data_IF_727042486235
#
_entry.id   IF_727042486235
#
_cell.length_a   1.000
_cell.length_b   1.000
_cell.length_c   1.000
_cell.angle_alpha   90.00
_cell.angle_beta   90.00
_cell.angle_gamma   90.00
#
_symmetry.space_group_name_H-M   'P 1'
#
loop_
_entity.id
_entity.type
_entity.pdbx_description
1 polymer ?
#
# COMPACT_ATOMS: atom_id res chain seq x y z
N UNK A 1 -7.19 -15.00 26.87
CA UNK A 1 -6.79 -14.72 25.12
C UNK A 1 -5.36 -14.62 24.92
N UNK A 2 -4.76 -14.46 25.54
CA UNK A 2 -3.16 -13.86 24.81
C UNK A 2 -2.64 -15.68 24.67
N UNK A 3 -2.81 -16.60 25.66
CA UNK A 3 -2.08 -17.69 25.55
C UNK A 3 -2.95 -18.54 24.48
N UNK A 4 -3.72 -18.25 23.92
CA UNK A 4 -5.08 -19.10 23.11
C UNK A 4 -4.16 -18.15 21.80
N UNK A 5 -3.93 -17.38 21.69
CA UNK A 5 -3.47 -16.23 19.95
C UNK A 5 -2.41 -16.88 20.25
N UNK A 6 -1.05 -17.20 21.52
CA UNK A 6 -0.13 -17.47 21.13
C UNK A 6 0.18 -19.14 20.34
N UNK A 7 -0.89 -19.83 20.67
CA UNK A 7 -1.12 -21.04 20.24
C UNK A 7 -1.44 -21.41 18.82
N UNK A 8 -2.23 -20.16 18.56
CA UNK A 8 -2.64 -20.40 16.91
C UNK A 8 -1.47 -19.71 16.15
N UNK A 9 -0.73 -19.21 16.91
CA UNK A 9 0.32 -18.52 16.22
C UNK A 9 1.36 -19.46 15.66
N UNK A 10 1.12 -20.24 16.39
CA UNK A 10 2.86 -21.64 16.36
C UNK A 10 2.91 -22.84 16.07
N UNK A 11 1.28 -23.44 15.73
CA UNK A 11 1.13 -24.12 15.79
C UNK A 11 -0.16 -24.38 14.32
N UNK A 12 -0.31 -23.87 13.96
CA UNK A 12 -1.88 -23.54 12.88
C UNK A 12 -1.23 -22.25 11.97
N UNK A 13 0.06 -21.74 11.43
CA UNK A 13 0.33 -20.56 11.21
C UNK A 13 -0.88 -20.61 9.91
N UNK A 14 -1.42 -21.38 8.94
CA UNK A 14 -2.35 -21.16 7.97
C UNK A 14 -3.64 -20.58 8.70
N UNK A 15 -4.44 -21.28 9.55
CA UNK A 15 -5.34 -21.11 10.22
C UNK A 15 -5.29 -19.42 10.88
N UNK A 16 -4.25 -19.07 11.42
CA UNK A 16 -3.93 -17.74 12.25
C UNK A 16 -3.59 -16.57 10.58
N UNK A 17 -3.23 -17.02 9.85
CA UNK A 17 -3.14 -16.13 8.34
C UNK A 17 -4.65 -16.09 7.83
N UNK A 18 -5.56 -17.59 7.90
CA UNK A 18 -6.87 -16.61 7.71
C UNK A 18 -7.69 -16.50 8.77
N UNK A 19 -7.52 -16.68 9.94
CA UNK A 19 -7.83 -15.96 10.83
C UNK A 19 -7.84 -14.18 11.04
N UNK A 20 -6.44 -13.78 11.61
CA UNK A 20 -5.75 -12.59 11.01
C UNK A 20 -6.22 -11.30 9.79
N UNK A 21 -6.37 -12.60 8.71
CA UNK A 21 -6.71 -12.35 7.43
C UNK A 21 -7.78 -12.07 7.44
N UNK A 22 -8.94 -12.51 8.24
CA UNK A 22 -10.65 -12.88 8.04
C UNK A 22 -10.74 -11.53 9.13
N UNK A 23 -9.79 -11.28 10.49
CA UNK A 23 -10.27 -10.66 11.24
C UNK A 23 -10.11 -8.83 11.16
N UNK A 24 -9.39 -8.80 9.84
CA UNK A 24 -8.74 -7.48 8.82
C UNK A 24 -9.68 -7.32 8.18
N UNK A 25 -10.41 -8.94 7.14
CA UNK A 25 -11.23 -8.85 6.08
C UNK A 25 -12.88 -8.50 6.62
N UNK A 26 -12.97 -8.13 7.82
CA UNK A 26 -14.40 -7.58 8.24
C UNK A 26 -14.52 -6.16 7.36
N UNK A 27 -13.23 -5.58 7.32
CA UNK A 27 -12.82 -4.02 7.91
C UNK A 27 -12.60 -3.24 6.20
N UNK A 28 -12.61 -3.65 4.98
CA UNK A 28 -12.05 -3.45 3.86
C UNK A 28 -12.28 -4.19 2.68
N UNK A 29 -13.52 -4.36 2.37
CA UNK A 29 -14.28 -5.90 1.76
C UNK A 29 -13.50 -5.25 -0.06
N UNK A 30 -13.27 -5.75 -0.74
CA UNK A 30 -12.93 -5.82 -2.21
C UNK A 30 -13.62 -4.62 -2.02
N UNK A 31 -14.75 -4.53 -2.24
CA UNK A 31 -16.33 -3.63 -2.58
C UNK A 31 -15.50 -2.46 -2.13
N UNK A 32 -15.47 -2.39 -1.10
CA UNK A 32 -15.15 -1.11 -0.27
C UNK A 32 -13.65 -0.04 -0.61
N UNK A 33 -13.24 -1.26 -1.13
CA UNK A 33 -11.54 -0.66 -1.54
C UNK A 33 -12.06 -0.36 -3.01
N UNK A 34 -13.00 -1.35 -4.04
CA UNK A 34 -13.43 -0.99 -5.24
C UNK A 34 -14.25 0.42 -5.20
N UNK A 35 -14.74 1.03 -4.35
CA UNK A 35 -15.63 1.92 -4.45
C UNK A 35 -14.70 3.10 -3.83
N UNK A 36 -14.00 3.22 -3.00
CA UNK A 36 -12.92 4.25 -2.64
C UNK A 36 -11.90 4.78 -4.17
N UNK A 37 -11.50 3.60 -4.86
CA UNK A 37 -11.33 4.14 -6.45
C UNK A 37 -11.98 4.78 -7.53
N UNK A 38 -13.22 4.06 -7.17
CA UNK A 38 -14.13 4.05 -8.64
C UNK A 38 -13.94 5.59 -9.04
N UNK A 39 -13.86 6.49 -8.35
CA UNK A 39 -13.29 8.09 -9.14
C UNK A 39 -12.17 8.74 -9.38
N UNK A 40 -11.09 7.58 -9.29
CA UNK A 40 -9.93 8.26 -9.49
C UNK A 40 -9.69 7.18 -10.59
N UNK A 41 -10.09 5.66 -11.19
CA UNK A 41 -9.42 4.82 -11.39
C UNK A 41 -10.78 4.49 -12.80
N UNK A 42 -10.27 4.36 -14.07
CA UNK A 42 -11.10 4.19 -15.03
C UNK A 42 -11.10 2.94 -15.83
N UNK A 43 -11.61 2.16 -16.53
CA UNK A 43 -11.61 1.12 -17.30
C UNK A 43 -10.13 1.36 -18.27
N UNK A 44 -9.61 0.54 -18.29
CA UNK A 44 -8.16 0.40 -19.06
C UNK A 44 -7.20 1.68 -18.89
N UNK A 45 -7.39 2.00 -17.47
CA UNK A 45 -6.04 2.76 -16.71
C UNK A 45 -5.08 1.75 -16.28
N UNK A 46 -3.36 2.05 -15.85
CA UNK A 46 -3.01 1.42 -15.39
C UNK A 46 -2.64 2.32 -13.84
N UNK A 47 -2.49 0.91 -13.47
CA UNK A 47 -2.27 1.29 -11.30
C UNK A 47 -1.16 0.27 -11.20
N UNK A 48 -0.29 0.87 -10.19
CA UNK A 48 0.35 0.41 -9.91
C UNK A 48 0.15 -0.37 -8.02
N UNK A 49 0.34 -1.56 -7.97
CA UNK A 49 -0.63 -2.09 -6.66
C UNK A 49 1.17 -2.28 -5.74
N UNK A 50 1.58 -1.63 -5.27
CA UNK A 50 3.32 -1.77 -4.50
C UNK A 50 2.71 -2.27 -2.81
N UNK A 51 3.12 -3.69 -2.40
CA UNK A 51 2.95 -4.39 -1.66
C UNK A 51 1.47 -4.91 -1.86
N UNK A 52 1.24 -5.74 -3.14
CA UNK A 52 0.40 -6.36 -3.48
C UNK A 52 -0.32 -7.40 -2.13
N UNK A 53 0.43 -8.11 -1.62
CA UNK A 53 0.37 -9.12 -0.51
C UNK A 53 -0.11 -10.15 -1.39
N UNK A 54 -1.72 -10.61 -0.40
CA UNK A 54 -2.96 -11.53 -1.45
C UNK A 54 -3.40 -10.85 -2.37
N UNK A 55 -3.43 -9.56 -2.74
CA UNK A 55 -4.03 -8.81 -3.88
C UNK A 55 -5.53 -8.49 -3.70
N UNK A 56 -5.68 -7.99 -2.59
CA UNK A 56 -7.28 -7.49 -2.32
C UNK A 56 -7.25 -6.28 -3.14
N UNK A 57 -6.42 -5.63 -2.97
CA UNK A 57 -6.39 -4.08 -3.89
C UNK A 57 -6.45 -4.24 -5.23
N UNK A 58 -5.44 -5.35 -5.83
CA UNK A 58 -5.10 -5.33 -6.97
C UNK A 58 -6.76 -6.02 -7.37
N UNK A 59 -7.33 -6.76 -7.01
CA UNK A 59 -8.47 -7.43 -7.34
C UNK A 59 -9.67 -6.20 -7.17
N UNK A 60 -9.60 -5.11 -6.39
CA UNK A 60 -10.22 -3.95 -6.39
C UNK A 60 -10.30 -3.05 -7.41
N UNK A 61 -9.04 -2.99 -8.25
CA UNK A 61 -8.75 -2.01 -9.05
C UNK A 61 -9.37 -2.78 -10.36
N UNK A 62 -8.88 -4.54 -10.66
CA UNK A 62 -9.45 -5.08 -11.93
C UNK A 62 -10.90 -4.70 -11.72
N UNK A 63 -11.73 -5.06 -10.82
CA UNK A 63 -13.19 -4.58 -10.69
C UNK A 63 -13.31 -3.15 -11.65
N UNK A 64 -12.54 -2.19 -11.28
CA UNK A 64 -12.97 -1.25 -12.11
C UNK A 64 -12.33 -1.39 -13.39
N UNK A 65 -11.46 -2.36 -13.73
CA UNK A 65 -11.24 -2.52 -15.30
C UNK A 65 -9.68 -1.86 -15.13
N UNK A 66 -8.79 -1.67 -14.58
CA UNK A 66 -7.69 -0.56 -15.05
C UNK A 66 -6.60 -2.17 -14.64
N UNK A 67 -5.71 -1.94 -16.27
CA UNK A 67 -4.65 -2.93 -15.74
C UNK A 67 -3.73 -2.57 -14.70
N UNK A 68 -3.33 -3.83 -13.90
CA UNK A 68 -2.45 -3.82 -12.73
C UNK A 68 -1.15 -4.87 -12.94
N UNK A 69 -0.26 -3.76 -12.13
CA UNK A 69 1.02 -3.94 -12.46
C UNK A 69 0.81 -4.23 -10.36
N UNK A 70 1.13 -5.49 -10.34
CA UNK A 70 0.98 -6.32 -8.51
C UNK A 70 2.14 -6.21 -8.31
N UNK A 71 3.21 -5.24 -7.03
CA UNK A 71 4.52 -5.73 -6.83
C UNK A 71 4.34 -6.47 -5.39
N UNK A 72 5.03 -7.46 -5.70
CA UNK A 72 5.15 -8.31 -3.83
C UNK A 72 6.85 -8.98 -4.11
N UNK A 73 7.42 -8.37 -3.30
CA UNK A 73 8.50 -9.17 -2.67
C UNK A 73 8.76 -10.56 -2.74
N UNK A 74 7.40 -11.08 -1.41
CA UNK A 74 7.60 -12.31 -1.19
C UNK A 74 7.34 -13.82 -1.54
N UNK A 75 7.90 -14.34 -2.05
CA UNK A 75 8.15 -15.39 -3.13
C UNK A 75 6.62 -16.30 -2.91
N UNK A 76 6.11 -16.22 -2.01
CA UNK A 76 4.97 -17.41 -1.22
C UNK A 76 3.68 -16.32 -1.73
N UNK A 77 3.54 -15.15 -1.69
CA UNK A 77 2.54 -14.37 -1.71
C UNK A 77 2.52 -13.86 -3.52
N UNK A 78 3.89 -13.47 -4.16
CA UNK A 78 4.18 -13.46 -5.27
C UNK A 78 3.24 -14.70 -6.26
N UNK A 79 3.50 -16.24 -5.51
CA UNK A 79 3.19 -17.32 -6.25
C UNK A 79 1.64 -17.48 -6.19
N UNK A 80 1.17 -16.69 -4.78
CA UNK A 80 -0.60 -16.73 -4.71
C UNK A 80 -1.12 -15.46 -5.95
N UNK A 81 -0.49 -14.37 -5.72
CA UNK A 81 -1.06 -13.83 -7.18
C UNK A 81 -0.83 -14.00 -8.09
N UNK A 82 -0.13 -15.18 -8.49
CA UNK A 82 0.24 -15.37 -10.01
C UNK A 82 -1.02 -16.49 -10.25
N UNK A 83 -1.08 -17.51 -9.35
CA UNK A 83 -2.05 -18.33 -9.20
C UNK A 83 -3.98 -17.79 -9.35
N UNK A 84 -3.59 -16.95 -8.33
CA UNK A 84 -5.01 -15.87 -8.52
C UNK A 84 -5.56 -15.01 -9.68
N UNK A 85 -4.27 -14.34 -10.44
CA UNK A 85 -4.48 -13.31 -11.40
C UNK A 85 -3.82 -13.86 -12.63
N UNK A 86 -2.76 -14.83 -13.09
CA UNK A 86 -2.15 -15.10 -13.90
C UNK A 86 -2.54 -15.59 -14.81
N UNK A 87 -3.80 -15.89 -15.09
CA UNK A 87 -4.77 -15.97 -16.89
C UNK A 87 -5.13 -14.41 -16.87
N UNK A 88 -5.70 -13.72 -16.23
CA UNK A 88 -5.83 -12.24 -16.73
C UNK A 88 -4.80 -11.26 -17.33
N UNK A 89 -4.86 -11.29 -18.15
CA UNK A 89 -3.55 -10.39 -18.96
C UNK A 89 -3.59 -8.87 -19.02
N UNK A 90 -4.61 -8.50 -17.90
CA UNK A 90 -4.28 -7.17 -17.48
C UNK A 90 -3.54 -6.67 -16.15
N UNK A 91 -2.95 -7.93 -15.63
CA UNK A 91 -2.39 -8.09 -14.27
C UNK A 91 -1.64 -8.51 -14.56
N UNK A 92 0.05 -8.03 -14.41
CA UNK A 92 1.11 -7.97 -14.30
C UNK A 92 1.60 -8.49 -12.69
N UNK A 93 2.43 -9.21 -12.17
CA UNK A 93 2.88 -9.56 -11.21
C UNK A 93 4.22 -9.66 -10.89
N UNK A 94 5.09 -8.89 -10.46
CA UNK A 94 6.19 -8.17 -10.53
C UNK A 94 7.12 -8.63 -8.65
N UNK A 95 8.13 -10.02 -8.78
CA UNK A 95 8.64 -10.10 -7.60
C UNK A 95 9.51 -9.68 -7.54
N UNK A 96 9.49 -8.14 -6.56
CA UNK A 96 10.33 -7.25 -6.13
C UNK A 96 10.09 -6.51 -5.19
N UNK A 97 10.85 -5.91 -4.73
CA UNK A 97 10.67 -5.16 -3.68
C UNK A 97 11.21 -3.27 -4.49
N UNK A 98 10.31 -2.29 -3.87
CA UNK A 98 10.69 -0.76 -4.49
C UNK A 98 11.09 -0.23 -3.53
N UNK A 99 11.95 0.27 -4.11
CA UNK A 99 12.82 1.22 -3.02
C UNK A 99 13.46 2.30 -4.35
N UNK A 100 14.14 3.42 -3.52
CA UNK A 100 14.79 4.49 -4.39
C UNK A 100 16.00 4.04 -5.00
N UNK A 101 16.64 3.10 -5.11
CA UNK A 101 17.60 2.36 -5.72
C UNK A 101 17.20 0.84 -6.32
N UNK A 102 18.37 0.62 -7.18
CA UNK A 102 18.31 -0.93 -7.75
C UNK A 102 18.65 -1.57 -6.41
N UNK A 103 19.03 -2.91 -6.74
CA UNK A 103 19.96 -4.12 -6.07
C UNK A 103 19.14 -5.16 -5.42
N UNK A 104 19.50 -5.37 -4.20
CA UNK A 104 19.18 -6.43 -3.48
C UNK A 104 18.89 -5.95 -1.86
N UNK A 105 17.78 -6.15 -1.01
CA UNK A 105 18.02 -6.20 0.83
C UNK A 105 17.30 -7.05 0.90
N UNK A 106 17.20 -7.47 2.46
CA UNK A 106 17.03 -7.67 3.30
C UNK A 106 15.50 -7.61 3.62
N UNK A 107 14.67 -8.18 3.29
CA UNK A 107 12.93 -8.47 3.98
C UNK A 107 12.80 -8.95 4.99
N UNK A 108 12.61 -9.03 6.02
CA UNK A 108 12.30 -9.08 7.07
C UNK A 108 10.73 -9.72 7.28
N UNK A 109 9.95 -10.57 8.04
CA UNK A 109 8.90 -11.55 7.10
C UNK A 109 8.42 -12.08 8.70
N UNK A 110 7.32 -11.59 9.04
CA UNK A 110 6.44 -12.24 10.25
C UNK A 110 6.13 -13.83 9.54
N UNK A 111 5.94 -15.31 10.77
CA UNK A 111 5.61 -16.13 10.57
C UNK A 111 4.13 -16.80 9.83
N UNK A 112 3.67 -15.92 9.43
CA UNK A 112 2.34 -15.88 8.48
C UNK A 112 2.51 -15.05 7.39
N UNK A 113 3.69 -14.66 6.83
CA UNK A 113 3.44 -14.02 5.40
C UNK A 113 2.43 -12.72 5.45
N UNK A 114 2.22 -12.14 7.00
CA UNK A 114 1.06 -11.52 6.95
C UNK A 114 1.67 -9.90 7.26
N UNK A 115 2.77 -9.66 7.30
CA UNK A 115 3.40 -8.55 7.27
C UNK A 115 5.04 -8.62 6.74
N UNK A 116 5.46 -8.17 6.13
CA UNK A 116 6.76 -7.73 5.74
C UNK A 116 7.38 -6.62 5.73
N UNK A 117 9.05 -6.05 5.79
CA UNK A 117 9.43 -4.57 6.17
C UNK A 117 10.80 -4.58 5.49
N UNK A 118 11.16 -3.41 4.58
CA UNK A 118 12.57 -3.82 4.38
C UNK A 118 13.31 -2.87 6.06
N UNK A 119 12.64 -2.02 6.55
CA UNK A 119 12.96 -1.42 8.08
C UNK A 119 13.16 -2.78 9.00
N UNK A 120 14.32 -2.86 8.97
CA UNK A 120 14.62 -3.90 10.33
C UNK A 120 14.66 -3.56 11.57
N UNK A 121 14.58 -2.20 11.79
CA UNK A 121 13.95 -1.00 13.67
C UNK A 121 13.12 -2.18 13.69
N UNK A 122 11.88 -2.26 12.67
CA UNK A 122 10.20 -1.96 12.84
C UNK A 122 10.11 -3.65 12.67
N UNK A 123 11.12 -4.46 12.55
CA UNK A 123 10.88 -6.04 12.75
C UNK A 123 11.81 -6.43 14.47
N UNK A 124 12.51 -5.29 14.64
CA UNK A 124 13.26 -6.00 15.82
C UNK A 124 12.49 -5.24 17.27
N UNK A 125 11.24 -4.46 17.13
CA UNK A 125 10.41 -4.38 17.60
C UNK A 125 9.88 -3.01 18.22
N UNK A 126 10.55 -2.03 17.36
CA UNK A 126 10.65 -0.27 17.52
C UNK A 126 8.87 0.45 17.59
N UNK A 127 7.92 -0.55 17.64
CA UNK A 127 6.14 -0.72 18.10
C UNK A 127 5.50 -0.66 16.64
N UNK A 128 4.72 -0.24 16.26
CA UNK A 128 3.41 -0.67 15.36
C UNK A 128 2.29 -1.60 15.17
N UNK A 129 1.99 -1.97 14.13
CA UNK A 129 0.83 -2.77 13.47
C UNK A 129 2.04 -4.13 13.30
N UNK A 130 1.29 -5.53 13.93
CA UNK A 130 2.70 -6.44 13.70
C UNK A 130 3.61 -6.60 15.17
N UNK A 131 3.99 -5.66 15.84
CA UNK A 131 4.60 -5.91 16.98
C UNK A 131 4.42 -6.94 18.21
N UNK A 132 3.33 -7.41 17.76
CA UNK A 132 2.81 -8.89 18.66
C UNK A 132 3.24 -10.28 17.87
N UNK A 133 3.33 -10.00 16.95
CA UNK A 133 3.79 -11.40 15.63
C UNK A 133 5.47 -11.82 15.71
N UNK A 134 5.90 -12.77 15.42
CA UNK A 134 6.77 -13.58 15.28
C UNK A 134 7.53 -12.90 14.11
N UNK A 135 8.84 -12.30 13.91
CA UNK A 135 9.64 -11.47 12.85
C UNK A 135 10.86 -12.66 12.97
N UNK A 136 10.86 -13.99 12.74
CA UNK A 136 11.83 -14.75 12.67
C UNK A 136 11.80 -15.21 10.86
N UNK A 137 11.75 -14.60 10.20
CA UNK A 137 11.96 -14.94 8.94
C UNK A 137 12.60 -14.08 7.97
N UNK A 138 13.53 -13.80 7.16
CA UNK A 138 14.79 -12.82 6.45
C UNK A 138 14.99 -13.77 5.30
N UNK A 139 14.33 -13.14 3.94
CA UNK A 139 14.30 -13.61 2.69
C UNK A 139 15.42 -12.26 1.77
N UNK A 140 16.46 -12.38 1.09
CA UNK A 140 16.57 -11.73 0.36
C UNK A 140 16.02 -11.34 -1.13
N UNK A 141 15.96 -10.29 -1.35
CA UNK A 141 14.98 -9.74 -2.82
C UNK A 141 15.35 -8.91 -3.61
N UNK A 142 15.26 -8.86 -4.76
CA UNK A 142 15.51 -7.83 -5.55
C UNK A 142 15.04 -6.39 -5.16
N UNK A 143 15.58 -5.61 -5.39
CA UNK A 143 14.76 -4.13 -5.38
C UNK A 143 15.11 -3.16 -6.90
N UNK A 144 13.70 -2.86 -7.19
CA UNK A 144 13.82 -1.66 -8.33
C UNK A 144 13.00 -0.29 -7.95
N UNK A 145 13.26 0.70 -8.73
CA UNK A 145 12.61 1.99 -7.88
C UNK A 145 11.23 2.15 -8.51
N UNK A 146 10.68 2.68 -8.47
CA UNK A 146 8.99 3.13 -9.24
C UNK A 146 8.95 3.80 -10.25
N UNK A 147 10.44 4.83 -10.83
CA UNK A 147 10.94 4.51 -12.25
C UNK A 147 10.81 3.77 -13.32
N UNK A 148 11.99 2.95 -12.75
CA UNK A 148 11.86 1.63 -13.25
C UNK A 148 10.44 0.53 -13.84
N UNK A 149 9.60 0.68 -13.06
CA UNK A 149 8.17 -0.14 -13.33
C UNK A 149 7.70 0.90 -14.33
N UNK A 150 7.85 2.51 -14.16
CA UNK A 150 7.15 3.44 -15.06
C UNK A 150 7.81 2.88 -16.66
N UNK A 151 9.15 3.39 -16.63
CA UNK A 151 9.78 2.71 -17.86
C UNK A 151 9.38 1.63 -18.46
N UNK A 152 9.41 0.26 -17.34
CA UNK A 152 8.95 -0.97 -18.36
C UNK A 152 7.61 -0.99 -18.69
N UNK A 153 6.67 -0.86 -17.31
CA UNK A 153 5.26 -0.79 -17.76
C UNK A 153 4.24 0.55 -18.24
N UNK A 154 4.75 1.53 -18.21
CA UNK A 154 3.91 3.03 -19.16
C UNK A 154 3.66 3.62 -17.23
N UNK A 155 2.88 4.97 -17.33
CA UNK A 155 2.90 5.93 -16.81
C UNK A 155 1.39 4.95 -16.03
N UNK A 156 1.54 5.20 -14.77
CA UNK A 156 0.18 4.42 -13.90
C UNK A 156 -0.43 6.08 -14.00
N UNK A 157 -2.18 6.27 -13.47
CA UNK A 157 -2.77 6.70 -12.82
C UNK A 157 -2.79 7.17 -11.40
N UNK A 158 -2.72 6.24 -10.98
CA UNK A 158 -2.60 5.81 -9.26
C UNK A 158 -1.12 4.84 -9.03
N UNK A 159 -0.53 4.98 -8.06
CA UNK A 159 0.10 3.76 -7.53
C UNK A 159 -0.16 3.39 -5.46
N UNK A 160 -0.88 3.08 -5.46
CA UNK A 160 -0.80 2.66 -4.56
C UNK A 160 0.46 1.97 -3.85
N UNK A 161 0.58 2.33 -2.61
CA UNK A 161 2.03 2.01 -1.43
C UNK A 161 1.56 1.49 -0.28
N UNK A 162 1.81 -0.10 -0.04
CA UNK A 162 1.67 -0.27 1.48
C UNK A 162 2.78 -1.53 1.87
N UNK A 163 3.96 -0.99 2.31
CA UNK A 163 4.75 -1.91 2.73
C UNK A 163 5.89 -1.72 4.15
N UNK A 164 4.58 -1.88 4.79
CA UNK A 164 4.95 -1.69 6.02
C UNK A 164 6.34 -1.08 6.83
N UNK A 165 6.07 0.77 6.22
CA UNK A 165 6.82 1.45 6.89
C UNK A 165 8.31 2.14 5.91
N UNK A 166 8.40 1.11 4.68
CA UNK A 166 9.47 1.67 3.58
C UNK A 166 8.44 2.82 2.27
N UNK A 167 7.41 3.26 3.00
CA UNK A 167 6.61 4.58 2.14
C UNK A 167 7.78 5.69 1.80
N UNK A 168 8.63 5.92 2.21
CA UNK A 168 9.46 6.75 1.91
C UNK A 168 9.85 6.74 0.98
N UNK A 169 10.81 5.83 1.24
CA UNK A 169 11.58 4.75 0.05
C UNK A 169 11.19 5.04 -1.52
N UNK A 170 10.33 4.13 -1.06
CA UNK A 170 9.35 4.10 -2.71
C UNK A 170 9.20 5.10 -3.49
N UNK A 171 8.57 6.30 -2.65
CA UNK A 171 8.26 7.72 -3.42
C UNK A 171 9.56 8.13 -3.92
N UNK A 172 11.06 7.98 -2.85
CA UNK A 172 12.06 8.89 -2.97
C UNK A 172 12.35 8.31 -4.66
N UNK A 173 12.36 6.68 -5.35
CA UNK A 173 12.19 6.12 -6.75
C UNK A 173 11.19 6.76 -7.42
N UNK A 174 10.60 7.63 -7.10
CA UNK A 174 9.27 7.96 -8.25
C UNK A 174 10.09 9.52 -8.41
N UNK A 175 10.96 9.92 -9.36
CA UNK A 175 11.39 11.36 -9.69
C UNK A 175 11.08 11.39 -10.97
N UNK A 176 10.82 10.87 -12.04
CA UNK A 176 10.41 11.12 -13.35
C UNK A 176 9.00 11.60 -13.57
N UNK A 177 7.69 10.54 -13.23
CA UNK A 177 6.45 10.32 -13.22
C UNK A 177 5.52 10.92 -12.02
N UNK A 178 4.40 11.52 -12.78
CA UNK A 178 3.87 12.56 -10.92
C UNK A 178 2.52 11.97 -11.15
N UNK A 179 2.16 10.56 -10.94
CA UNK A 179 0.58 9.72 -11.07
C UNK A 179 0.05 10.38 -9.75
N UNK A 180 -1.07 10.02 -8.98
CA UNK A 180 -2.10 10.28 -7.79
C UNK A 180 -0.86 8.91 -6.79
N UNK A 181 -0.79 9.37 -5.62
CA UNK A 181 -0.07 8.29 -5.12
C UNK A 181 -0.87 8.10 -3.31
N UNK A 182 -1.69 6.89 -3.77
CA UNK A 182 -2.25 6.19 -2.49
C UNK A 182 -1.24 5.73 -1.09
N UNK A 183 -1.23 5.85 0.02
CA UNK A 183 -0.28 5.05 0.94
C UNK A 183 -0.74 5.54 1.92
N UNK A 184 -0.35 4.03 2.70
CA UNK A 184 -0.87 3.62 4.04
C UNK A 184 0.07 4.51 5.17
N UNK A 185 -0.15 5.58 6.36
CA UNK A 185 0.22 6.37 6.70
C UNK A 185 1.29 5.04 8.04
N UNK A 186 2.05 4.77 7.91
CA UNK A 186 3.39 4.34 8.84
C UNK A 186 4.25 5.37 9.36
N UNK A 187 4.13 5.36 10.74
CA UNK A 187 5.02 5.95 11.64
C UNK A 187 6.12 5.14 11.70
N UNK A 188 6.59 5.97 12.22
CA UNK A 188 7.21 7.85 11.64
C UNK A 188 7.51 8.53 10.26
N UNK A 189 8.10 7.60 9.25
CA UNK A 189 8.24 7.88 8.08
C UNK A 189 6.94 8.63 6.87
N UNK A 190 5.62 8.35 7.74
CA UNK A 190 4.74 9.22 6.74
C UNK A 190 4.84 10.47 6.14
N UNK A 191 5.23 11.18 7.67
CA UNK A 191 5.37 13.01 7.63
C UNK A 191 6.55 13.13 6.34
N UNK A 192 7.69 12.39 6.12
CA UNK A 192 8.78 12.51 5.12
C UNK A 192 8.27 12.34 3.76
N UNK A 193 7.03 11.20 3.66
CA UNK A 193 6.21 11.04 2.10
C UNK A 193 5.73 12.18 1.91
N UNK A 194 5.28 13.37 2.57
CA UNK A 194 3.89 14.10 2.63
C UNK A 194 5.26 15.28 1.84
N UNK A 195 5.73 15.67 2.49
CA UNK A 195 7.25 16.64 2.09
C UNK A 195 7.45 15.99 1.09
N UNK A 196 7.97 14.85 0.58
CA UNK A 196 8.88 14.29 -0.66
C UNK A 196 7.81 14.86 -1.52
N UNK A 197 6.26 14.20 -1.44
CA UNK A 197 5.41 14.67 -2.91
C UNK A 197 5.21 16.26 -3.07
N UNK A 198 4.72 16.32 -1.51
CA UNK A 198 4.81 18.26 -1.66
C UNK A 198 5.90 19.53 -2.57
N UNK A 199 7.31 18.41 -1.69
CA UNK A 199 8.40 19.13 -2.97
C UNK A 199 8.65 18.67 -4.34
N UNK A 200 7.68 17.90 -4.86
CA UNK A 200 7.63 17.74 -6.13
C UNK A 200 6.47 18.09 -7.15
N UNK A 201 5.48 19.06 -6.50
CA UNK A 201 4.60 19.80 -6.62
C UNK A 201 3.29 18.79 -6.23
N UNK A 202 3.11 18.59 -5.68
CA UNK A 202 2.06 17.76 -5.57
C UNK A 202 1.11 18.77 -4.41
N UNK A 203 0.18 19.52 -4.44
CA UNK A 203 -0.62 20.20 -3.76
C UNK A 203 -1.58 20.25 -2.82
N UNK A 204 -2.24 18.90 -2.93
CA UNK A 204 -3.53 17.80 -3.00
C UNK A 204 -3.66 16.79 -2.24
N UNK A 205 -3.74 16.62 -0.60
CA UNK A 205 -3.83 15.88 0.12
C UNK A 205 -5.29 15.50 0.25
N UNK A 206 -5.80 14.24 0.28
CA UNK A 206 -6.67 13.66 1.74
C UNK A 206 -6.15 12.49 2.44
N UNK A 207 -6.71 12.78 3.83
CA UNK A 207 -6.38 11.91 4.62
C UNK A 207 -7.90 11.26 4.75
N UNK A 208 -7.58 9.67 5.10
CA UNK A 208 -9.48 8.78 5.74
C UNK A 208 -8.42 7.95 7.02
N UNK A 209 -9.51 7.97 7.74
CA UNK A 209 -8.69 6.34 8.93
C UNK A 209 -9.19 5.30 8.07
N UNK A 210 -8.49 4.45 8.28
CA UNK A 210 -8.07 3.46 7.85
C UNK A 210 -9.60 2.56 7.94
N UNK A 211 -9.78 1.60 6.85
CA UNK A 211 -11.35 1.23 7.37
C UNK A 211 -12.50 1.99 6.82
N UNK A 212 -12.75 3.37 7.11
CA UNK A 212 -13.63 3.97 7.02
C UNK A 212 -14.07 4.20 5.20
N UNK A 213 -15.28 4.65 4.87
CA UNK A 213 -15.23 4.83 3.29
C UNK A 213 -14.87 6.35 3.27
N UNK A 214 -14.86 6.82 4.06
CA UNK A 214 -14.95 8.68 4.05
C UNK A 214 -13.66 9.53 4.04
N UNK A 215 -13.39 10.68 3.73
CA UNK A 215 -12.32 11.03 3.69
C UNK A 215 -12.46 12.31 4.81
N UNK A 216 -11.36 12.15 5.50
CA UNK A 216 -11.72 13.20 6.79
C UNK A 216 -12.09 14.61 6.58
N UNK A 217 -11.89 14.90 4.83
CA UNK A 217 -12.11 16.44 4.61
C UNK A 217 -12.76 16.66 3.43
N UNK A 218 -13.67 17.54 3.30
CA UNK A 218 -14.35 17.32 1.92
C UNK A 218 -13.68 18.32 1.11
N UNK A 219 -12.72 18.90 1.48
CA UNK A 219 -12.02 19.73 0.77
C UNK A 219 -10.15 18.79 0.85
N UNK A 220 -9.20 19.17 -0.86
CA UNK A 220 -7.81 18.58 -0.06
C UNK A 220 -7.45 19.22 0.63
N UNK A 221 -6.48 18.71 1.32
CA UNK A 221 -5.69 19.56 2.36
C UNK A 221 -4.47 19.93 1.84
N UNK A 222 -3.62 20.80 2.33
CA UNK A 222 -1.84 20.99 1.48
C UNK A 222 -1.17 19.84 2.49
N UNK A 223 -0.23 19.44 2.28
CA UNK A 223 0.99 18.66 3.09
C UNK A 223 0.86 19.12 4.34
N UNK A 224 1.07 20.64 4.51
CA UNK A 224 1.52 20.63 5.77
C UNK A 224 -0.09 20.59 6.75
N UNK A 225 -1.13 20.45 6.07
CA UNK A 225 -2.53 20.63 6.98
C UNK A 225 -2.83 19.11 6.88
N UNK A 226 -2.43 18.41 6.38
CA UNK A 226 -2.33 16.87 6.27
C UNK A 226 -1.39 16.10 7.48
N UNK A 227 -0.21 16.61 7.13
CA UNK A 227 0.79 16.77 8.26
C UNK A 227 -0.11 16.81 10.07
N UNK A 228 -0.21 18.30 10.27
CA UNK A 228 -0.54 18.13 11.54
C UNK A 228 -2.12 17.64 11.77
N UNK A 229 -2.92 17.44 10.92
CA UNK A 229 -3.98 16.48 11.24
C UNK A 229 -3.46 14.90 11.85
N UNK A 230 -2.26 13.96 10.93
CA UNK A 230 -2.04 13.02 11.60
C UNK A 230 -1.32 13.06 12.78
N UNK A 231 -0.40 14.31 13.12
CA UNK A 231 0.00 14.50 14.40
C UNK A 231 -0.57 14.24 15.44
N UNK A 232 -1.89 14.99 15.06
CA UNK A 232 -3.12 14.97 16.22
C UNK A 232 -4.02 13.82 16.47
N UNK A 233 -3.58 12.73 15.04
CA UNK A 233 -4.69 11.44 14.91
C UNK A 233 -3.73 10.24 15.95
N UNK A 234 -4.71 9.25 16.40
CA UNK A 234 -4.05 8.29 16.98
C UNK A 234 -4.64 7.23 16.07
N UNK A 235 -5.16 7.03 15.23
CA UNK A 235 -5.63 6.03 14.47
C UNK A 235 -4.98 5.98 13.29
N UNK A 236 -5.27 4.55 12.55
CA UNK A 236 -4.20 4.20 11.58
C UNK A 236 -5.02 4.72 10.65
N UNK A 237 -4.52 5.52 9.54
CA UNK A 237 -4.76 6.51 8.37
C UNK A 237 -3.92 6.02 6.91
N UNK A 238 -4.88 6.35 5.81
CA UNK A 238 -4.10 6.38 4.09
C UNK A 238 -4.54 7.72 4.31
N UNK A 239 -3.59 7.69 3.13
CA UNK A 239 -3.23 9.54 2.75
C UNK A 239 -3.42 9.36 0.66
N UNK A 240 -4.33 10.02 0.20
CA UNK A 240 -4.39 10.48 -1.19
C UNK A 240 -3.38 11.24 -1.33
N UNK A 241 -2.21 11.54 -2.06
CA UNK A 241 -1.71 12.74 -3.17
C UNK A 241 -2.24 12.76 -4.24
N UNK A 242 -2.65 13.75 -4.66
CA UNK A 242 -3.49 14.32 -6.12
C UNK A 242 -2.54 14.16 -7.22
N UNK A 243 -2.33 13.67 -8.15
CA UNK A 243 -0.86 14.30 -9.42
C UNK A 243 -1.37 15.63 -9.88
N UNK A 244 -0.21 16.31 -9.91
CA UNK A 244 -0.44 17.81 -9.78
C UNK A 244 -1.31 18.04 -11.51
N UNK A 245 -2.11 19.05 -11.28
CA UNK A 245 -2.84 19.20 -12.33
C UNK A 245 -4.11 17.78 -12.89
N UNK A 246 -4.29 17.05 -11.60
CA UNK A 246 -5.61 16.20 -11.46
C UNK A 246 -6.56 16.65 -12.38
N UNK A 247 -7.33 15.92 -12.71
CA UNK A 247 -8.99 16.76 -13.60
C UNK A 247 -9.83 16.83 -12.39
N UNK A 248 -11.11 17.40 -12.79
CA UNK A 248 -12.04 17.63 -11.50
C UNK A 248 -13.03 16.10 -11.68
N UNK A 249 -12.63 15.18 -12.74
CA UNK A 249 -13.18 13.70 -12.88
C UNK A 249 -12.28 12.75 -12.66
N UNK A 250 -11.11 13.42 -11.71
CA UNK A 250 -9.92 12.33 -11.19
C UNK A 250 -9.84 12.61 -9.58
N UNK A 251 -11.11 12.54 -9.02
CA UNK A 251 -10.85 13.54 -7.54
C UNK A 251 -11.90 12.31 -6.88
N UNK A 252 -11.24 12.69 -5.52
CA UNK A 252 -12.86 12.15 -4.82
C UNK A 252 -13.94 13.06 -4.75
N UNK A 253 -14.83 12.54 -4.69
CA UNK A 253 -16.61 13.08 -4.80
C UNK A 253 -16.57 14.30 -3.35
N UNK A 254 -17.26 15.27 -3.13
CA UNK A 254 -17.87 15.90 -2.21
C UNK A 254 -18.57 14.75 -1.89
N UNK A 255 -18.62 14.46 -0.40
CA UNK A 255 -19.43 13.49 0.21
C UNK A 255 -20.72 14.13 0.21
N UNK A 256 -22.09 13.24 -0.51
CA UNK A 256 -23.39 13.51 -0.53
C UNK A 256 -23.87 14.03 1.16
N UNK A 257 -24.70 15.00 0.80
CA UNK A 257 -24.86 15.81 1.74
C UNK A 257 -26.15 15.31 2.75
#
# INVERSE_FOLDING_TARGET
MLAAHRFLLTRLPGVYFHLRNVGRKVVGTRRNQRRLFAELVRPGDLVFDVGANIGEFTGAFRDLGARVVAVEPQPRLGDHLRRRFGSDPDVTVVATAVSDHPGEATLYCTTADALATLEEARAEGAGGPGAELEWNDTIVVPLQTLDALVAEHGTPVLVKIDVEGHEHGVVRGLASARPSVFFEVNRPGAFDVLETLAARGYGEFYVRVAERPDWVSRRPMTAAEATDWLRASTDDCDCLALAPGAGPDRRPAPAAG
#
